data_IF_276946587492
#
_entry.id   IF_276946587492
#
_cell.length_a   1.000
_cell.length_b   1.000
_cell.length_c   1.000
_cell.angle_alpha   90.00
_cell.angle_beta   90.00
_cell.angle_gamma   90.00
#
_symmetry.space_group_name_H-M   'P 1'
#
loop_
_entity.id
_entity.type
_entity.pdbx_description
1 polymer ?
#
# COMPACT_ATOMS: atom_id res chain seq x y z
N UNK A 1 -43.37 -82.86 -3.63
CA UNK A 1 -43.07 -82.49 -2.54
C UNK A 1 -42.38 -81.90 -2.38
N UNK A 2 -41.73 -80.66 -2.73
CA UNK A 2 -40.17 -80.28 -2.03
C UNK A 2 -40.59 -79.49 -1.03
N UNK A 3 -40.15 -80.51 0.21
CA UNK A 3 -39.93 -79.33 1.69
C UNK A 3 -38.78 -78.64 1.42
N UNK A 4 -38.79 -77.42 1.23
CA UNK A 4 -37.93 -76.07 1.62
C UNK A 4 -38.00 -76.20 3.18
N UNK A 5 -36.52 -76.25 3.23
CA UNK A 5 -36.63 -75.77 5.21
C UNK A 5 -36.73 -74.70 5.17
N UNK A 6 -37.72 -74.11 5.73
CA UNK A 6 -38.08 -72.69 6.40
C UNK A 6 -36.41 -72.55 7.34
N UNK A 7 -35.63 -72.34 6.51
CA UNK A 7 -34.64 -71.43 7.16
C UNK A 7 -35.09 -69.91 8.35
N UNK A 8 -35.53 -70.70 9.44
CA UNK A 8 -35.58 -69.53 10.59
C UNK A 8 -34.18 -69.25 10.59
N UNK A 9 -34.19 -68.30 10.85
CA UNK A 9 -32.55 -67.48 11.34
C UNK A 9 -32.59 -67.90 13.20
N UNK A 10 -31.37 -68.31 13.45
CA UNK A 10 -31.03 -68.49 14.88
C UNK A 10 -30.94 -67.23 15.18
N UNK A 11 -32.17 -66.96 16.45
CA UNK A 11 -32.01 -65.85 17.14
C UNK A 11 -30.95 -65.20 17.61
N UNK A 12 -29.55 -66.58 17.82
CA UNK A 12 -27.97 -65.72 18.41
C UNK A 12 -27.38 -65.50 17.09
N UNK A 13 -27.89 -65.76 16.26
CA UNK A 13 -27.35 -65.60 14.75
C UNK A 13 -28.00 -63.98 14.62
N UNK A 14 -28.85 -63.55 14.47
CA UNK A 14 -30.12 -62.27 14.12
C UNK A 14 -29.48 -61.17 15.37
N UNK A 15 -29.66 -61.65 16.43
CA UNK A 15 -28.79 -60.89 17.74
C UNK A 15 -27.36 -60.23 16.84
N UNK A 16 -26.52 -61.28 16.58
CA UNK A 16 -25.10 -60.75 16.42
C UNK A 16 -24.83 -59.84 15.14
N UNK A 17 -25.66 -60.12 14.39
CA UNK A 17 -25.98 -59.47 13.38
C UNK A 17 -26.45 -57.59 13.37
N UNK A 18 -27.43 -57.68 14.42
CA UNK A 18 -27.91 -56.25 14.54
C UNK A 18 -26.83 -55.57 15.85
N UNK A 19 -26.00 -56.21 16.59
CA UNK A 19 -24.68 -56.17 17.32
C UNK A 19 -23.77 -55.62 16.12
N UNK A 20 -23.93 -56.09 15.04
CA UNK A 20 -22.71 -55.69 13.96
C UNK A 20 -23.00 -54.67 13.53
N UNK A 21 -24.02 -54.43 12.98
CA UNK A 21 -24.85 -53.29 12.50
C UNK A 21 -24.71 -52.15 13.39
N UNK A 22 -25.04 -51.85 14.41
CA UNK A 22 -25.22 -51.09 15.90
C UNK A 22 -23.71 -50.41 15.78
N UNK A 23 -22.61 -51.47 15.79
CA UNK A 23 -21.21 -51.12 15.71
C UNK A 23 -20.54 -50.40 14.68
N UNK A 24 -21.07 -50.84 13.19
CA UNK A 24 -20.97 -50.49 12.07
C UNK A 24 -21.71 -48.55 12.39
N UNK A 25 -23.05 -48.80 12.60
CA UNK A 25 -23.30 -47.09 12.92
C UNK A 25 -22.88 -46.20 13.48
N UNK A 26 -22.13 -47.02 15.05
CA UNK A 26 -21.69 -46.22 15.80
C UNK A 26 -20.31 -45.31 15.41
N UNK A 27 -19.54 -46.68 14.68
CA UNK A 27 -18.04 -46.15 14.15
C UNK A 27 -18.34 -45.16 13.04
N UNK A 28 -19.29 -45.12 12.16
CA UNK A 28 -19.13 -44.09 10.94
C UNK A 28 -19.84 -42.91 11.81
N UNK A 29 -21.02 -42.75 12.74
CA UNK A 29 -21.06 -41.59 13.61
C UNK A 29 -19.80 -40.62 14.09
N UNK A 30 -19.40 -41.63 14.47
CA UNK A 30 -18.01 -41.20 15.25
C UNK A 30 -16.93 -40.42 14.36
N UNK A 31 -16.55 -41.19 12.98
CA UNK A 31 -16.14 -40.98 11.80
C UNK A 31 -17.05 -39.77 10.88
N UNK A 32 -17.74 -39.60 11.38
CA UNK A 32 -18.55 -38.03 10.52
C UNK A 32 -17.79 -37.30 11.67
N UNK A 33 -18.43 -37.26 13.07
CA UNK A 33 -18.13 -36.16 14.22
C UNK A 33 -16.48 -36.00 14.14
N UNK A 34 -15.86 -36.80 13.96
CA UNK A 34 -14.26 -36.53 13.63
C UNK A 34 -13.68 -35.59 12.69
N UNK A 35 -14.30 -36.07 11.33
CA UNK A 35 -14.61 -35.06 10.37
C UNK A 35 -14.91 -33.86 9.87
N UNK A 36 -16.02 -33.91 10.91
CA UNK A 36 -16.44 -32.34 10.72
C UNK A 36 -15.98 -31.57 12.28
N UNK A 37 -15.24 -32.25 12.74
CA UNK A 37 -14.23 -31.68 13.69
C UNK A 37 -13.07 -31.31 13.31
N UNK A 38 -12.11 -31.82 12.47
CA UNK A 38 -11.04 -31.59 11.50
C UNK A 38 -11.57 -30.76 10.27
N UNK A 39 -12.72 -30.62 10.17
CA UNK A 39 -13.18 -29.75 8.63
C UNK A 39 -13.42 -28.54 9.44
N UNK A 40 -13.82 -28.13 10.68
CA UNK A 40 -14.03 -26.73 11.47
C UNK A 40 -12.28 -26.58 11.92
N UNK A 41 -12.06 -27.09 12.27
CA UNK A 41 -10.44 -26.59 12.70
C UNK A 41 -9.33 -26.16 11.73
N UNK A 42 -9.86 -26.85 10.36
CA UNK A 42 -9.46 -26.61 8.99
C UNK A 42 -9.79 -25.06 8.42
N UNK A 43 -11.16 -24.84 8.75
CA UNK A 43 -11.75 -23.86 8.39
C UNK A 43 -10.92 -22.57 9.25
N UNK A 44 -11.53 -22.96 10.32
CA UNK A 44 -10.95 -21.81 11.58
C UNK A 44 -9.55 -21.21 11.25
N UNK A 45 -8.16 -22.51 10.94
CA UNK A 45 -7.15 -22.06 10.53
C UNK A 45 -6.81 -21.60 9.45
N UNK A 46 -7.42 -21.51 8.36
CA UNK A 46 -7.72 -20.85 6.98
C UNK A 46 -8.20 -19.26 7.01
N UNK A 47 -9.05 -19.05 8.14
CA UNK A 47 -9.57 -18.11 8.07
C UNK A 47 -8.59 -17.70 9.09
N UNK A 48 -7.86 -17.44 9.96
CA UNK A 48 -6.56 -16.74 10.65
C UNK A 48 -5.48 -16.63 9.76
N UNK A 49 -5.42 -18.00 8.93
CA UNK A 49 -4.34 -17.28 7.68
C UNK A 49 -4.67 -16.76 6.98
N UNK A 50 -6.11 -16.47 6.31
CA UNK A 50 -6.33 -14.92 5.05
C UNK A 50 -6.55 -13.82 6.16
N UNK A 51 -6.66 -13.58 7.25
CA UNK A 51 -6.54 -12.47 8.01
C UNK A 51 -4.90 -11.53 8.36
N UNK A 52 -4.41 -13.22 8.40
CA UNK A 52 -2.94 -12.18 8.96
C UNK A 52 -2.44 -12.45 7.50
N UNK A 53 -2.27 -12.67 5.97
CA UNK A 53 -2.67 -11.77 4.97
C UNK A 53 -2.71 -10.96 4.82
N UNK A 54 -4.10 -10.66 4.92
CA UNK A 54 -5.37 -9.14 4.42
C UNK A 54 -4.19 -8.12 5.33
N UNK A 55 -4.31 -8.13 6.87
CA UNK A 55 -3.28 -7.55 7.51
C UNK A 55 -2.09 -6.96 7.08
N UNK A 56 -1.24 -8.05 7.02
CA UNK A 56 0.05 -7.80 6.52
C UNK A 56 0.65 -6.90 5.06
N UNK A 57 -0.83 -7.33 4.13
CA UNK A 57 -1.14 -6.80 2.66
C UNK A 57 -1.41 -4.89 2.67
N UNK A 58 -2.13 -5.02 3.88
CA UNK A 58 -3.21 -3.63 4.27
C UNK A 58 -1.90 -2.75 5.40
N UNK A 59 -0.62 -3.46 5.94
CA UNK A 59 0.48 -2.83 6.12
C UNK A 59 1.52 -2.28 5.12
N UNK A 60 1.79 -3.41 4.39
CA UNK A 60 2.61 -2.93 3.15
C UNK A 60 1.88 -1.59 2.13
N UNK A 61 0.28 -1.85 1.98
CA UNK A 61 0.10 -1.24 1.37
C UNK A 61 0.39 0.32 1.76
N UNK A 62 -0.37 0.70 2.90
CA UNK A 62 -0.17 1.86 3.84
C UNK A 62 1.27 2.30 3.49
N UNK A 63 2.33 1.52 4.17
CA UNK A 63 3.78 1.94 3.99
C UNK A 63 3.92 2.75 2.36
N UNK A 64 4.07 1.54 1.36
CA UNK A 64 3.68 1.96 -0.04
C UNK A 64 3.09 3.80 -0.61
N UNK A 65 1.82 3.83 0.28
CA UNK A 65 1.05 5.13 0.17
C UNK A 65 1.93 5.83 1.03
N UNK A 66 2.14 5.87 1.88
CA UNK A 66 3.13 6.89 2.57
C UNK A 66 4.51 7.37 1.91
N UNK A 67 5.41 6.37 1.41
CA UNK A 67 6.38 6.35 0.67
C UNK A 67 5.99 7.63 -0.65
N UNK A 68 4.88 6.98 -1.36
CA UNK A 68 5.02 7.42 -2.43
C UNK A 68 4.08 8.98 -2.39
N UNK A 69 3.44 9.23 -1.18
CA UNK A 69 3.02 10.62 -0.54
C UNK A 69 4.58 11.34 -0.51
N UNK A 70 5.26 10.84 0.10
CA UNK A 70 6.34 11.54 0.73
C UNK A 70 7.34 11.86 -0.42
N UNK A 71 7.52 11.08 -1.44
CA UNK A 71 8.35 11.23 -2.74
C UNK A 71 7.77 11.95 -3.43
N UNK A 72 6.27 11.94 -3.38
CA UNK A 72 5.59 13.20 -4.19
C UNK A 72 6.03 14.87 -3.74
N UNK A 73 5.44 15.15 -2.84
CA UNK A 73 5.59 16.08 -1.74
C UNK A 73 7.39 16.59 -2.09
N UNK A 74 8.37 15.58 -1.59
CA UNK A 74 9.51 15.97 -2.19
C UNK A 74 9.88 16.41 -3.74
N UNK A 75 9.49 15.81 -4.39
CA UNK A 75 9.42 16.27 -6.06
C UNK A 75 8.39 17.42 -6.01
N UNK A 76 7.62 17.63 -6.03
CA UNK A 76 6.90 19.00 -5.91
C UNK A 76 7.57 20.23 -5.30
N UNK A 77 8.18 20.43 -3.98
CA UNK A 77 8.86 21.06 -3.17
C UNK A 77 10.36 21.34 -4.16
N UNK A 78 11.10 20.75 -4.91
CA UNK A 78 11.94 20.78 -5.55
C UNK A 78 12.07 21.22 -6.92
N UNK A 79 10.66 20.72 -7.76
CA UNK A 79 10.18 21.68 -8.41
C UNK A 79 9.82 22.82 -8.27
N UNK A 80 9.07 23.14 -6.90
CA UNK A 80 9.25 24.61 -7.01
C UNK A 80 9.94 25.61 -6.98
N UNK A 81 11.37 24.88 -5.93
CA UNK A 81 12.36 25.77 -6.09
C UNK A 81 12.85 25.77 -7.25
N UNK A 82 13.03 25.23 -8.35
CA UNK A 82 13.51 24.98 -9.24
C UNK A 82 12.88 26.35 -10.23
N UNK A 83 11.66 26.20 -10.52
CA UNK A 83 10.70 27.19 -10.78
C UNK A 83 11.61 28.80 -10.24
N UNK A 84 11.23 28.50 -9.15
CA UNK A 84 11.76 30.08 -8.37
C UNK A 84 13.26 30.47 -9.04
N UNK A 85 14.22 29.70 -8.94
CA UNK A 85 15.42 29.23 -9.09
C UNK A 85 15.45 30.05 -10.69
N UNK A 86 14.64 29.60 -11.45
CA UNK A 86 14.29 29.90 -12.94
C UNK A 86 13.83 31.15 -13.23
N UNK A 87 12.94 31.72 -11.95
CA UNK A 87 12.50 33.23 -12.05
C UNK A 87 13.32 33.91 -11.89
N UNK A 88 13.96 33.31 -11.15
CA UNK A 88 15.46 34.77 -10.45
C UNK A 88 16.36 34.59 -11.41
N UNK A 89 16.75 34.03 -12.19
CA UNK A 89 18.10 33.59 -13.28
C UNK A 89 17.46 34.25 -14.30
N UNK A 90 16.08 34.53 -14.88
CA UNK A 90 15.29 35.10 -16.03
C UNK A 90 15.43 36.37 -15.49
N UNK A 91 14.86 36.92 -14.09
CA UNK A 91 15.05 38.67 -13.98
C UNK A 91 16.20 38.90 -13.70
N UNK A 92 17.13 38.37 -13.73
CA UNK A 92 18.69 38.63 -13.77
C UNK A 92 19.27 38.88 -15.67
N UNK A 93 18.41 38.15 -16.08
CA UNK A 93 18.87 38.05 -18.00
C UNK A 93 17.81 38.30 -18.32
N UNK A 94 16.50 38.78 -17.69
CA UNK A 94 16.20 39.89 -18.29
C UNK A 94 16.84 41.03 -18.98
N UNK A 95 16.76 41.48 -20.29
CA UNK A 95 17.52 42.93 -21.08
C UNK A 95 16.83 43.86 -20.28
N UNK A 96 15.94 43.74 -20.10
CA UNK A 96 14.73 45.33 -19.44
C UNK A 96 15.39 45.58 -18.48
N UNK A 97 16.32 44.10 -17.26
CA UNK A 97 16.51 44.35 -15.88
C UNK A 97 17.86 44.95 -16.07
N UNK A 98 18.55 44.28 -17.00
CA UNK A 98 20.14 45.03 -17.03
C UNK A 98 20.22 46.37 -17.87
N UNK A 99 19.06 46.84 -18.56
CA UNK A 99 18.80 48.14 -19.22
C UNK A 99 18.78 49.38 -18.15
N UNK A 100 17.77 48.81 -17.43
CA UNK A 100 17.13 49.49 -16.33
C UNK A 100 18.42 50.25 -15.28
N UNK A 101 19.15 48.93 -15.39
CA UNK A 101 19.99 49.23 -14.13
C UNK A 101 21.61 49.92 -14.20
N UNK A 102 21.83 49.72 -15.61
CA UNK A 102 22.56 50.64 -16.60
C UNK A 102 22.26 51.93 -17.04
N UNK A 103 21.39 52.62 -17.34
CA UNK A 103 20.64 53.60 -17.06
C UNK A 103 20.92 54.05 -15.45
N UNK A 104 20.15 53.70 -14.46
CA UNK A 104 20.26 54.58 -13.47
C UNK A 104 22.14 54.27 -12.74
N UNK A 105 22.86 53.89 -13.09
CA UNK A 105 23.91 53.56 -13.32
C UNK A 105 24.77 54.91 -13.57
N UNK A 106 25.00 54.84 -15.35
CA UNK A 106 25.24 56.10 -15.75
C UNK A 106 24.37 57.31 -15.27
N UNK A 107 23.13 57.09 -14.64
CA UNK A 107 22.83 58.78 -14.20
C UNK A 107 23.50 59.03 -13.18
N UNK A 108 23.70 57.83 -11.95
CA UNK A 108 24.42 57.79 -10.75
C UNK A 108 25.71 58.63 -10.66
N UNK A 109 26.91 58.15 -12.26
CA UNK A 109 27.83 58.83 -12.55
C UNK A 109 27.64 60.05 -12.93
N UNK A 110 26.94 60.28 -13.87
CA UNK A 110 26.55 61.57 -13.96
C UNK A 110 26.36 62.69 -13.34
N UNK A 111 25.39 62.44 -12.15
CA UNK A 111 25.14 63.06 -10.88
C UNK A 111 26.48 63.41 -9.63
N UNK A 112 27.10 62.46 -9.93
CA UNK A 112 28.29 62.34 -9.03
C UNK A 112 30.04 63.09 -9.86
N UNK A 113 29.74 63.30 -11.31
CA UNK A 113 30.84 63.59 -11.75
C UNK A 113 30.50 65.06 -12.70
N UNK A 114 29.41 65.75 -12.29
CA UNK A 114 28.92 67.14 -12.81
C UNK A 114 29.81 67.79 -11.48
N UNK A 115 29.99 67.52 -10.54
CA UNK A 115 30.76 68.29 -9.35
C UNK A 115 32.03 68.73 -9.17
N UNK A 116 32.40 68.28 -10.53
CA UNK A 116 34.58 67.62 -10.34
C UNK A 116 34.84 69.03 -11.15
N UNK A 117 33.98 69.19 -11.82
CA UNK A 117 34.53 69.90 -13.18
C UNK A 117 34.02 71.98 -13.00
N UNK A 118 33.83 72.34 -12.35
CA UNK A 118 33.42 73.88 -11.90
C UNK A 118 34.57 75.17 -10.81
N UNK A 119 35.43 73.77 -10.59
CA UNK A 119 36.71 74.28 -9.64
C UNK A 119 38.05 74.44 -11.00
N UNK A 120 38.52 74.72 -11.56
CA UNK A 120 39.31 75.05 -12.42
C UNK A 120 39.13 76.22 -13.84
N UNK A 121 38.97 77.53 -13.28
CA UNK A 121 39.47 78.27 -14.61
C UNK A 121 40.73 79.28 -13.63
N UNK A 122 42.09 79.01 -14.49
CA UNK A 122 42.67 80.09 -13.93
C UNK A 122 43.05 81.28 -14.49
N UNK A 123 42.67 82.13 -13.75
CA UNK A 123 43.23 84.05 -14.46
C UNK A 123 44.21 83.96 -15.44
#
# INVERSE_FOLDING_TARGET
>A
MTDEPEHTPDPESAEAAMNEVLMAEQAASQAIDACEGEARVSLYEAAQRARRIANRTNERIAIIHQRTRQQLKNRLQNAERAARAAERTRDREDPRVAFVSDIVNDMAARLTGSNSNEESQPD
#
